data_IF_549033154186
#
_entry.id   IF_549033154186
#
_cell.length_a   1.000
_cell.length_b   1.000
_cell.length_c   1.000
_cell.angle_alpha   90.00
_cell.angle_beta   90.00
_cell.angle_gamma   90.00
#
_symmetry.space_group_name_H-M   'P 1'
#
loop_
_entity.id
_entity.type
_entity.pdbx_description
1 polymer ?
#
# COMPACT_ATOMS: atom_id res chain seq x y z
N UNK A 1 19.26 -9.48 50.96
CA UNK A 1 19.02 -8.10 50.53
C UNK A 1 18.34 -8.74 49.35
N UNK A 2 17.17 -8.68 48.79
CA UNK A 2 16.31 -9.37 47.52
C UNK A 2 16.10 -7.76 46.85
N UNK A 3 16.88 -7.54 45.53
CA UNK A 3 16.46 -5.86 44.89
C UNK A 3 15.65 -6.93 43.73
N UNK A 4 14.07 -6.49 44.45
CA UNK A 4 13.29 -6.93 43.43
C UNK A 4 13.06 -5.68 42.34
N UNK A 5 12.91 -6.19 40.93
CA UNK A 5 12.83 -5.31 40.09
C UNK A 5 11.51 -5.18 40.02
N UNK A 6 11.08 -4.00 39.65
CA UNK A 6 9.64 -3.23 39.31
C UNK A 6 9.59 -3.15 37.91
N UNK A 7 8.52 -3.99 38.18
CA UNK A 7 7.70 -3.69 36.82
C UNK A 7 7.41 -2.61 36.74
N UNK A 8 7.73 -1.41 36.09
CA UNK A 8 6.86 -0.45 35.31
C UNK A 8 5.59 -1.08 34.58
N UNK A 9 4.47 -1.19 35.39
CA UNK A 9 3.24 -1.16 34.55
C UNK A 9 3.28 -0.39 33.37
N UNK A 10 3.55 -0.53 32.11
CA UNK A 10 2.90 0.17 31.01
C UNK A 10 1.67 1.15 31.35
N UNK A 11 1.61 2.68 31.01
CA UNK A 11 0.72 3.23 31.57
C UNK A 11 -0.44 2.46 30.27
N UNK A 12 -1.43 1.96 31.11
CA UNK A 12 -2.68 2.09 30.46
C UNK A 12 -3.65 2.56 29.04
N UNK A 13 -2.39 2.61 28.29
CA UNK A 13 -2.75 3.41 27.07
C UNK A 13 -3.97 2.90 26.54
N UNK A 14 -5.33 3.98 26.93
CA UNK A 14 -6.45 3.55 26.18
C UNK A 14 -6.39 3.42 24.79
N UNK A 15 -7.60 3.13 23.99
CA UNK A 15 -7.98 3.05 22.36
C UNK A 15 -7.99 4.75 22.57
N UNK A 16 -8.19 5.62 21.79
CA UNK A 16 -8.39 6.82 20.46
C UNK A 16 -8.71 6.47 19.55
N UNK A 17 -9.41 7.56 19.10
CA UNK A 17 -10.29 6.88 17.89
C UNK A 17 -8.87 8.19 16.63
N UNK A 18 -8.54 7.22 15.87
CA UNK A 18 -7.74 7.88 14.69
C UNK A 18 -8.05 8.74 13.67
N UNK A 19 -9.33 8.28 13.41
CA UNK A 19 -10.37 8.47 12.22
C UNK A 19 -11.35 8.54 12.24
N UNK A 20 -12.80 9.06 11.66
CA UNK A 20 -14.09 8.45 11.68
C UNK A 20 -14.86 9.36 10.53
N UNK A 21 -15.89 8.51 10.00
CA UNK A 21 -16.98 8.89 9.17
C UNK A 21 -18.41 7.91 9.36
N UNK A 22 -19.28 8.79 9.28
CA UNK A 22 -20.51 8.26 8.50
C UNK A 22 -20.82 8.00 7.38
N UNK A 23 -21.18 5.81 6.66
CA UNK A 23 -21.74 5.95 5.76
C UNK A 23 -22.45 4.86 5.40
N UNK A 24 -23.59 4.65 4.95
CA UNK A 24 -24.15 3.26 4.50
C UNK A 24 -23.05 2.72 3.74
N UNK A 25 -22.50 1.38 4.49
CA UNK A 25 -21.56 0.62 3.98
C UNK A 25 -22.22 -0.96 4.55
N UNK A 26 -23.53 -1.20 4.94
CA UNK A 26 -24.18 -2.62 4.94
C UNK A 26 -25.08 -2.25 4.07
N UNK A 27 -25.58 -1.14 3.27
CA UNK A 27 -26.91 -1.49 2.08
C UNK A 27 -28.26 -1.02 2.34
N UNK A 28 -28.28 -0.57 3.54
CA UNK A 28 -29.57 -1.06 4.08
C UNK A 28 -30.65 0.78 4.06
N UNK A 29 -29.91 1.42 3.66
CA UNK A 29 -30.31 2.74 3.49
C UNK A 29 -29.74 3.68 4.94
N UNK A 30 -29.15 3.41 6.27
CA UNK A 30 -28.87 4.18 7.17
C UNK A 30 -27.31 4.06 7.26
N UNK A 31 -26.90 5.21 7.83
CA UNK A 31 -25.52 5.27 7.99
C UNK A 31 -25.07 4.39 9.24
N UNK A 32 -24.16 4.34 9.09
CA UNK A 32 -23.02 3.35 10.09
C UNK A 32 -21.84 4.64 10.58
N UNK A 33 -21.34 4.56 11.77
CA UNK A 33 -20.43 4.75 12.45
C UNK A 33 -19.45 4.11 12.30
N UNK A 34 -18.35 4.71 11.52
CA UNK A 34 -17.17 3.76 11.25
C UNK A 34 -15.91 4.34 12.19
N UNK A 35 -15.18 3.88 13.02
CA UNK A 35 -14.21 4.33 13.56
C UNK A 35 -13.31 3.66 13.10
N UNK A 36 -11.93 4.10 13.04
CA UNK A 36 -10.44 3.44 12.89
C UNK A 36 -9.92 3.57 14.59
N UNK A 37 -9.95 2.74 15.05
CA UNK A 37 -9.62 2.80 16.44
C UNK A 37 -7.83 2.74 16.46
N UNK A 38 -6.60 2.51 17.51
CA UNK A 38 -5.62 2.33 17.96
C UNK A 38 -5.25 2.68 19.11
N UNK A 39 -4.17 2.53 19.44
CA UNK A 39 -3.25 3.32 20.77
C UNK A 39 -1.98 3.72 20.29
N UNK A 40 -1.40 5.09 21.22
CA UNK A 40 -0.37 5.32 21.14
C UNK A 40 0.51 5.02 22.41
N UNK A 41 1.10 4.05 21.97
CA UNK A 41 2.16 3.32 23.31
C UNK A 41 3.09 4.56 23.72
N UNK A 42 3.28 5.19 23.16
CA UNK A 42 4.15 6.36 23.76
C UNK A 42 3.82 7.57 23.83
N UNK A 43 4.32 8.49 24.99
CA UNK A 43 3.54 9.73 25.20
C UNK A 43 4.78 11.00 25.13
N UNK A 44 5.54 10.80 23.78
CA UNK A 44 6.93 11.37 23.83
C UNK A 44 6.86 12.31 22.42
N UNK A 45 5.58 12.09 22.04
CA UNK A 45 5.25 12.95 20.81
C UNK A 45 5.82 12.43 19.23
N UNK A 46 6.01 10.48 19.27
CA UNK A 46 5.65 10.00 18.16
C UNK A 46 4.48 9.74 17.65
N UNK A 47 4.09 9.59 16.26
CA UNK A 47 3.03 9.57 16.00
C UNK A 47 2.83 8.15 15.60
N UNK A 48 3.54 7.18 16.00
CA UNK A 48 3.01 5.66 15.90
C UNK A 48 1.93 5.12 16.59
N UNK A 49 1.46 4.37 15.98
CA UNK A 49 0.07 3.92 16.28
C UNK A 49 0.09 2.39 16.64
N UNK A 50 -0.35 1.63 17.48
CA UNK A 50 -0.11 0.21 17.62
C UNK A 50 -2.09 -0.58 17.50
N UNK A 51 -2.22 -1.61 17.70
CA UNK A 51 -3.26 -2.34 17.55
C UNK A 51 -4.24 -1.33 17.21
N UNK A 52 -4.21 -1.44 16.07
CA UNK A 52 -5.44 -0.34 15.03
C UNK A 52 -6.65 -1.56 14.79
N UNK A 53 -7.28 -1.30 14.65
CA UNK A 53 -9.18 -1.88 14.26
C UNK A 53 -10.32 -1.01 13.88
N UNK A 54 -10.82 -1.76 12.78
CA UNK A 54 -12.07 -0.81 12.72
C UNK A 54 -13.27 -0.67 13.70
N UNK A 55 -13.78 -0.09 14.26
CA UNK A 55 -15.09 -0.21 14.88
C UNK A 55 -15.88 0.23 14.04
N UNK A 56 -17.07 -0.42 13.75
CA UNK A 56 -18.75 -0.17 12.91
C UNK A 56 -19.35 -0.31 13.81
N UNK A 57 -20.26 0.78 14.14
CA UNK A 57 -21.58 0.33 15.17
C UNK A 57 -22.31 0.48 13.86
N UNK A 58 -23.85 -0.14 14.11
CA UNK A 58 -24.89 -0.15 12.79
C UNK A 58 -25.72 0.75 13.52
N UNK A 59 -26.44 1.72 12.48
CA UNK A 59 -27.36 2.85 12.48
C UNK A 59 -28.52 2.81 13.01
N UNK A 60 -29.20 1.42 12.48
CA UNK A 60 -30.04 0.92 13.20
C UNK A 60 -30.84 0.06 14.37
N UNK A 61 -29.44 -0.70 15.08
CA UNK A 61 -29.50 -1.54 16.01
C UNK A 61 -28.15 -0.93 17.08
N UNK A 62 -27.49 -0.32 16.62
CA UNK A 62 -26.66 0.18 17.65
C UNK A 62 -25.84 -0.44 17.94
N UNK A 63 -25.70 -1.90 17.03
CA UNK A 63 -24.66 -3.32 17.61
C UNK A 63 -23.39 -2.46 16.77
N UNK A 64 -22.65 -3.12 17.97
CA UNK A 64 -20.68 -2.91 16.95
C UNK A 64 -20.14 -4.15 16.93
N UNK A 65 -19.49 -3.78 15.40
CA UNK A 65 -18.75 -4.86 15.02
C UNK A 65 -17.00 -4.51 14.79
N UNK A 66 -16.44 -5.40 15.23
CA UNK A 66 -14.91 -5.47 15.15
C UNK A 66 -14.15 -5.72 13.94
N UNK A 67 -13.73 -5.24 13.19
CA UNK A 67 -13.10 -5.66 12.19
C UNK A 67 -11.34 -5.49 12.13
N UNK A 68 -10.61 -7.13 12.61
CA UNK A 68 -8.93 -6.82 13.06
C UNK A 68 -8.35 -6.52 11.82
N UNK A 69 -7.24 -6.06 11.68
CA UNK A 69 -6.10 -5.93 10.67
C UNK A 69 -5.14 -6.85 10.81
N UNK A 70 -4.93 -7.86 9.91
CA UNK A 70 -3.31 -8.57 9.96
C UNK A 70 -1.73 -8.29 10.72
N UNK A 71 -1.85 -6.42 9.99
CA UNK A 71 -0.81 -5.67 10.71
C UNK A 71 -1.70 -4.76 10.89
N UNK A 72 -1.26 -4.12 12.21
CA UNK A 72 -2.32 -3.37 12.77
C UNK A 72 -1.18 -1.98 13.56
N UNK A 73 -0.18 -1.90 12.86
CA UNK A 73 0.90 -0.84 13.38
C UNK A 73 1.75 -0.19 12.74
N UNK A 74 1.34 1.25 12.73
CA UNK A 74 2.13 2.07 11.53
C UNK A 74 1.72 3.30 12.27
N UNK A 75 2.32 4.45 10.86
CA UNK A 75 1.86 5.97 11.01
C UNK A 75 0.74 6.46 10.31
N UNK A 76 0.34 7.54 10.30
CA UNK A 76 -0.95 8.52 9.56
C UNK A 76 -2.04 7.62 9.29
N UNK A 77 -2.94 6.74 10.22
CA UNK A 77 -3.82 5.92 9.69
C UNK A 77 -5.00 6.69 8.95
N UNK A 78 -5.68 6.28 8.05
CA UNK A 78 -6.68 6.63 7.45
C UNK A 78 -7.89 6.29 6.62
N UNK A 79 -8.94 6.35 7.41
CA UNK A 79 -10.30 6.25 6.29
C UNK A 79 -10.38 6.35 5.09
N UNK A 80 -11.21 5.52 4.05
CA UNK A 80 -11.89 5.97 2.86
C UNK A 80 -12.92 5.10 2.83
N UNK A 81 -13.92 5.67 2.41
CA UNK A 81 -15.43 5.12 1.76
C UNK A 81 -15.62 5.55 0.34
N UNK A 82 -15.81 4.30 0.06
CA UNK A 82 -16.05 4.31 -1.53
C UNK A 82 -16.41 2.45 -2.41
N UNK A 83 -17.28 2.56 -3.24
CA UNK A 83 -18.02 1.03 -3.76
C UNK A 83 -16.73 0.86 -4.59
N UNK A 84 -15.59 -0.32 -4.04
CA UNK A 84 -14.48 -1.13 -4.37
C UNK A 84 -15.29 -2.54 -5.36
N UNK A 85 -16.15 -2.97 -5.02
CA UNK A 85 -16.43 -4.19 -5.14
C UNK A 85 -17.56 -4.29 -6.21
N UNK A 86 -18.23 -3.07 -7.02
CA UNK A 86 -19.17 -2.29 -7.94
C UNK A 86 -20.31 -3.30 -7.53
N UNK A 87 -20.95 -3.35 -6.46
CA UNK A 87 -22.03 -3.47 -6.41
C UNK A 87 -22.84 -2.69 -5.44
N UNK A 88 -22.58 -1.16 -5.94
CA UNK A 88 -23.66 0.10 -5.24
C UNK A 88 -23.51 0.25 -4.03
N UNK A 89 -22.70 -0.32 -3.30
CA UNK A 89 -22.20 -0.13 -1.75
C UNK A 89 -21.55 0.30 -1.17
N UNK A 90 -21.28 0.82 -0.22
CA UNK A 90 -19.42 1.48 -0.23
C UNK A 90 -18.87 0.39 0.51
N UNK A 91 -17.64 0.27 0.31
CA UNK A 91 -16.71 -0.50 1.25
C UNK A 91 -15.77 0.25 2.09
N UNK A 92 -15.23 -0.24 2.94
CA UNK A 92 -14.23 0.43 3.96
C UNK A 92 -12.78 0.37 3.63
N UNK A 93 -11.96 1.07 3.09
CA UNK A 93 -10.50 1.58 2.81
C UNK A 93 -9.42 1.87 4.29
N UNK A 94 -8.77 1.49 4.35
CA UNK A 94 -7.80 1.65 5.30
C UNK A 94 -6.66 1.60 5.13
N UNK A 95 -5.76 2.72 5.18
CA UNK A 95 -4.47 2.43 4.93
C UNK A 95 -3.04 3.40 5.65
N UNK A 96 -2.21 3.01 5.72
CA UNK A 96 -0.90 3.39 6.91
C UNK A 96 0.38 3.45 6.16
N UNK A 97 1.14 3.97 6.78
CA UNK A 97 2.75 3.67 6.38
C UNK A 97 3.22 2.80 7.66
N UNK A 98 3.88 1.72 7.19
CA UNK A 98 5.16 1.00 7.96
C UNK A 98 6.13 1.90 9.06
N UNK A 99 6.08 2.96 7.95
CA UNK A 99 7.46 3.56 8.46
C UNK A 99 9.04 3.56 8.20
N UNK A 100 9.98 4.22 8.34
CA UNK A 100 11.29 3.81 7.86
C UNK A 100 11.47 4.60 6.45
N UNK A 101 12.39 4.75 5.89
CA UNK A 101 12.78 5.11 4.42
C UNK A 101 12.31 4.39 3.50
N UNK A 102 11.94 3.30 3.35
CA UNK A 102 11.61 2.30 2.22
C UNK A 102 10.25 3.04 1.59
N UNK A 103 9.32 3.94 2.27
CA UNK A 103 8.23 4.23 2.05
C UNK A 103 7.09 2.90 1.69
N UNK A 104 7.04 1.86 2.53
CA UNK A 104 6.06 0.84 2.87
C UNK A 104 4.57 1.52 3.28
N UNK A 105 3.66 1.06 2.43
CA UNK A 105 2.72 1.40 2.84
C UNK A 105 1.41 0.02 2.87
N UNK A 106 0.75 -0.24 4.00
CA UNK A 106 -0.49 -1.14 4.08
C UNK A 106 -1.55 -0.57 3.74
N UNK A 107 -2.22 -1.10 3.51
CA UNK A 107 -3.67 -1.28 3.01
C UNK A 107 -4.56 -2.18 3.16
N UNK A 108 -5.72 -2.07 3.70
CA UNK A 108 -6.91 -3.12 3.39
C UNK A 108 -8.15 -2.45 2.76
N UNK A 109 -9.50 -3.22 2.49
CA UNK A 109 -10.38 -3.01 1.85
C UNK A 109 -11.33 -4.45 2.42
N UNK A 110 -12.34 -3.63 2.93
CA UNK A 110 -13.29 -4.33 3.57
C UNK A 110 -15.12 -4.35 3.37
N UNK A 111 -15.31 -5.52 2.53
CA UNK A 111 -17.06 -5.47 2.26
C UNK A 111 -17.34 -5.42 3.61
N UNK A 112 -19.05 -4.82 3.46
CA UNK A 112 -19.22 -4.83 5.11
C UNK A 112 -20.94 -5.19 4.16
N UNK A 113 -21.43 -5.59 3.49
CA UNK A 113 -22.64 -5.68 2.74
C UNK A 113 -22.90 -6.62 3.67
N UNK A 114 -24.43 -5.80 4.09
CA UNK A 114 -25.17 -7.31 5.30
C UNK A 114 -24.71 -7.45 6.64
N UNK A 115 -24.09 -6.44 7.04
CA UNK A 115 -23.02 -6.35 8.70
C UNK A 115 -22.01 -7.86 8.35
N UNK A 116 -21.45 -7.90 7.34
CA UNK A 116 -20.64 -9.36 7.55
C UNK A 116 -19.52 -9.15 6.80
N UNK A 117 -18.69 -8.66 7.63
CA UNK A 117 -16.98 -8.05 7.26
C UNK A 117 -15.92 -9.15 6.54
N UNK A 118 -15.95 -8.96 5.09
CA UNK A 118 -15.01 -9.37 4.20
C UNK A 118 -13.94 -8.51 3.54
N UNK A 119 -12.90 -9.50 3.69
CA UNK A 119 -11.48 -8.65 3.44
C UNK A 119 -11.33 -9.04 1.86
N UNK A 120 -11.45 -8.03 0.81
CA UNK A 120 -11.43 -8.22 -0.12
C UNK A 120 -10.30 -7.57 -0.81
N UNK A 121 -9.34 -7.00 -0.50
CA UNK A 121 -8.11 -6.22 -0.32
C UNK A 121 -6.61 -6.87 0.56
N UNK A 122 -5.67 -7.08 0.55
CA UNK A 122 -5.28 -6.91 1.40
C UNK A 122 -3.61 -6.72 0.88
N UNK A 123 -2.61 -6.11 1.32
CA UNK A 123 -1.44 -6.22 1.21
C UNK A 123 0.03 -6.82 0.91
N UNK A 124 -0.59 -7.64 1.90
CA UNK A 124 0.72 -8.74 1.78
C UNK A 124 0.32 -10.07 0.79
N UNK A 125 -0.91 -9.97 1.06
CA UNK A 125 -1.22 -10.75 -0.63
C UNK A 125 -0.88 -10.27 -1.83
N UNK A 126 -1.13 -8.67 -1.95
CA UNK A 126 -0.92 -7.89 -3.29
C UNK A 126 1.14 -8.11 -3.34
N UNK A 127 1.71 -8.04 -2.50
CA UNK A 127 3.05 -8.29 -2.41
C UNK A 127 3.58 -9.52 -2.80
N UNK A 128 2.99 -10.75 -2.48
CA UNK A 128 3.43 -12.02 -3.14
C UNK A 128 2.75 -12.05 -4.60
N UNK A 129 2.01 -11.74 -5.05
CA UNK A 129 1.44 -11.62 -6.38
C UNK A 129 1.94 -10.81 -7.65
N UNK A 130 2.79 -9.41 -6.85
CA UNK A 130 3.12 -8.59 -7.71
C UNK A 130 4.32 -8.22 -7.50
N UNK A 131 5.12 -8.98 -7.92
CA UNK A 131 7.14 -9.00 -7.50
C UNK A 131 7.59 -8.86 -9.36
N UNK A 132 8.46 -8.92 -9.18
CA UNK A 132 9.24 -9.20 -10.66
C UNK A 132 10.71 -9.26 -10.33
N UNK A 133 11.50 -8.22 -11.60
CA UNK A 133 13.15 -8.77 -10.90
C UNK A 133 13.81 -7.38 -11.54
N UNK A 134 14.63 -6.55 -11.39
CA UNK A 134 15.46 -5.54 -12.23
C UNK A 134 16.55 -6.37 -12.25
N UNK A 135 17.08 -5.83 -13.50
CA UNK A 135 18.74 -6.38 -14.01
C UNK A 135 18.99 -5.10 -14.77
N UNK A 136 20.41 -4.84 -14.99
CA UNK A 136 21.09 -4.01 -15.51
C UNK A 136 21.60 -4.22 -16.71
N UNK A 137 21.58 -3.93 -17.89
CA UNK A 137 21.98 -5.19 -18.62
C UNK A 137 23.03 -4.27 -19.79
N UNK A 138 23.59 -4.93 -20.76
CA UNK A 138 25.18 -4.00 -21.64
C UNK A 138 24.22 -2.91 -22.63
N UNK A 139 24.64 -1.47 -23.16
CA UNK A 139 24.31 -1.12 -23.53
C UNK A 139 23.73 -0.18 -22.63
N UNK A 140 23.99 0.42 -21.39
CA UNK A 140 22.95 1.28 -20.56
C UNK A 140 22.05 1.22 -20.80
N UNK A 141 21.58 0.00 -19.97
CA UNK A 141 19.72 -0.73 -20.12
C UNK A 141 19.63 -1.17 -18.58
N UNK A 142 18.83 -0.66 -18.71
CA UNK A 142 17.80 -1.85 -17.19
C UNK A 142 16.59 -2.32 -17.45
N UNK A 143 16.32 -3.85 -17.43
CA UNK A 143 15.31 -4.41 -17.77
C UNK A 143 14.89 -4.46 -16.22
N UNK A 144 13.43 -4.32 -16.96
CA UNK A 144 12.50 -4.57 -15.39
C UNK A 144 10.98 -5.67 -15.54
N UNK A 145 11.24 -6.80 -15.30
CA UNK A 145 10.57 -7.79 -15.34
C UNK A 145 9.57 -7.90 -14.24
N UNK A 146 7.81 -8.05 -14.54
CA UNK A 146 7.21 -7.90 -13.76
C UNK A 146 6.19 -9.65 -13.49
N UNK A 147 5.81 -10.52 -12.26
CA UNK A 147 5.22 -11.21 -12.51
C UNK A 147 3.61 -11.46 -13.25
N UNK A 148 2.77 -10.19 -12.41
CA UNK A 148 1.65 -10.15 -12.32
C UNK A 148 1.53 -8.30 -12.71
N UNK A 149 1.16 -8.20 -14.17
CA UNK A 149 0.41 -9.10 -15.27
C UNK A 149 2.08 -9.09 -15.58
N UNK A 150 2.52 -9.86 -16.25
CA UNK A 150 3.54 -11.11 -17.30
C UNK A 150 3.98 -9.69 -17.97
N UNK A 151 4.61 -8.86 -17.55
CA UNK A 151 5.69 -7.93 -18.23
C UNK A 151 6.71 -7.75 -18.56
N UNK A 152 7.52 -6.78 -19.44
CA UNK A 152 8.98 -6.11 -19.20
C UNK A 152 9.28 -4.47 -19.61
N UNK A 153 10.12 -4.10 -19.21
CA UNK A 153 9.77 -2.41 -19.21
C UNK A 153 11.58 -2.32 -19.82
N UNK A 154 12.09 -1.42 -20.35
CA UNK A 154 12.99 -1.82 -20.79
C UNK A 154 13.68 -0.06 -20.68
N UNK A 155 14.36 0.29 -19.56
CA UNK A 155 14.83 1.90 -19.23
C UNK A 155 16.37 1.81 -20.21
N UNK A 156 16.18 3.16 -20.82
CA UNK A 156 17.84 3.65 -20.92
C UNK A 156 17.99 4.33 -20.12
N UNK A 157 19.35 4.13 -19.80
CA UNK A 157 19.82 5.04 -18.35
C UNK A 157 21.02 5.54 -18.94
N UNK A 158 21.37 5.74 -20.38
CA UNK A 158 22.59 6.50 -20.64
C UNK A 158 22.47 7.98 -20.74
N UNK A 159 21.40 8.62 -20.36
CA UNK A 159 21.69 9.91 -19.54
C UNK A 159 21.93 10.23 -18.02
N UNK A 160 22.31 9.25 -17.90
CA UNK A 160 22.12 9.25 -16.08
C UNK A 160 23.82 9.87 -15.89
N UNK A 161 24.55 10.11 -14.51
CA UNK A 161 25.51 10.65 -13.88
C UNK A 161 26.47 9.77 -14.93
N UNK A 162 27.29 10.72 -15.51
CA UNK A 162 28.50 9.73 -16.25
C UNK A 162 29.44 9.38 -15.02
N UNK A 163 29.49 9.64 -14.18
CA UNK A 163 30.50 8.76 -12.79
C UNK A 163 30.09 7.41 -12.06
N UNK A 164 28.33 7.35 -12.48
CA UNK A 164 27.61 6.30 -11.98
C UNK A 164 27.56 5.22 -13.38
N UNK A 165 27.55 5.78 -14.26
CA UNK A 165 27.43 5.26 -15.32
C UNK A 165 29.25 4.00 -16.00
N UNK A 166 30.15 5.51 -15.36
CA UNK A 166 31.44 4.88 -15.47
C UNK A 166 31.65 3.67 -14.80
N UNK A 167 30.78 3.83 -13.17
CA UNK A 167 31.30 2.70 -12.28
C UNK A 167 30.65 0.91 -12.83
N UNK A 168 29.69 1.10 -13.71
CA UNK A 168 28.75 0.24 -14.07
C UNK A 168 29.34 -0.89 -15.35
N UNK A 169 29.60 0.31 -16.36
CA UNK A 169 29.81 -0.35 -17.59
C UNK A 169 31.94 0.31 -18.03
N UNK A 170 32.32 -1.15 -18.80
CA UNK A 170 33.34 -0.56 -19.35
C UNK A 170 33.60 0.75 -20.62
N UNK A 171 34.76 0.83 -21.30
CA UNK A 171 34.36 1.77 -22.24
C UNK A 171 33.76 1.22 -23.54
N UNK A 172 33.65 0.12 -23.73
CA UNK A 172 32.41 -0.29 -24.58
C UNK A 172 31.04 -0.42 -24.90
N UNK A 173 30.96 -0.25 -23.09
CA UNK A 173 29.32 -0.12 -22.86
C UNK A 173 29.34 -1.48 -22.14
N UNK A 174 30.09 -2.49 -21.98
CA UNK A 174 29.15 -4.07 -21.24
C UNK A 174 29.40 -3.57 -19.65
N UNK A 175 28.69 -4.50 -19.03
CA UNK A 175 28.70 -4.28 -17.70
C UNK A 175 30.08 -5.30 -17.23
N UNK A 176 30.66 -4.33 -16.05
CA UNK A 176 31.68 -4.65 -15.53
C UNK A 176 31.81 -6.20 -14.67
N UNK A 177 30.18 -5.83 -14.03
CA UNK A 177 29.70 -6.97 -13.43
C UNK A 177 28.36 -7.21 -13.43
N UNK A 178 27.48 -8.50 -13.19
CA UNK A 178 26.15 -8.35 -12.73
C UNK A 178 25.58 -7.33 -11.47
N UNK A 179 24.57 -6.72 -12.43
CA UNK A 179 23.74 -5.66 -11.24
C UNK A 179 22.54 -6.28 -11.26
N UNK A 180 21.61 -6.00 -10.22
CA UNK A 180 20.64 -6.20 -10.25
C UNK A 180 19.76 -4.98 -9.10
N UNK A 181 18.35 -4.64 -9.61
CA UNK A 181 17.83 -4.07 -8.54
C UNK A 181 16.70 -4.37 -8.01
N UNK A 182 15.71 -3.82 -7.46
CA UNK A 182 14.60 -4.11 -6.85
C UNK A 182 12.91 -3.50 -6.83
N UNK A 183 12.12 -4.21 -7.36
CA UNK A 183 10.69 -3.69 -7.17
C UNK A 183 10.66 -3.62 -5.74
N UNK A 184 10.11 -2.75 -4.93
CA UNK A 184 10.14 -2.62 -3.67
C UNK A 184 8.47 -3.06 -3.41
N UNK A 185 8.34 -3.96 -2.11
CA UNK A 185 6.86 -3.77 -1.74
C UNK A 185 5.78 -2.12 -1.71
N UNK A 186 4.40 -2.34 -2.30
CA UNK A 186 3.70 -1.48 -2.13
C UNK A 186 3.90 -0.09 -1.56
N UNK A 187 4.46 0.78 -2.63
CA UNK A 187 4.25 2.33 -1.70
C UNK A 187 3.54 2.52 -1.77
N UNK A 188 2.40 2.10 -2.35
CA UNK A 188 0.68 3.27 -1.77
C UNK A 188 -0.13 2.31 -2.60
N UNK A 189 -1.44 2.49 -2.20
CA UNK A 189 -2.51 2.79 -2.93
C UNK A 189 -3.50 3.71 -2.69
N UNK A 190 -3.69 3.71 -3.79
CA UNK A 190 -4.82 5.33 -4.07
C UNK A 190 -6.15 4.64 -4.91
N UNK A 191 -7.50 4.96 -4.07
CA UNK A 191 -9.08 5.23 -5.15
C UNK A 191 -8.37 5.68 -6.33
N UNK A 192 -9.35 5.45 -7.31
CA UNK A 192 -9.40 6.28 -8.28
C UNK A 192 -10.85 5.73 -8.97
N UNK A 193 -10.94 7.11 -9.52
CA UNK A 193 -12.28 7.59 -10.21
C UNK A 193 -12.17 8.21 -11.70
N UNK A 194 -11.68 7.30 -12.78
CA UNK A 194 -11.48 8.02 -13.62
C UNK A 194 -12.07 7.73 -14.70
N UNK A 195 -13.35 7.53 -14.72
CA UNK A 195 -14.48 6.61 -15.37
C UNK A 195 -15.67 7.61 -14.64
N UNK A 196 -15.64 8.59 -14.03
CA UNK A 196 -16.15 9.37 -13.11
C UNK A 196 -17.86 8.97 -12.87
N UNK A 197 -17.55 7.62 -12.54
CA UNK A 197 -18.78 6.48 -11.93
C UNK A 197 -18.83 6.53 -10.42
N UNK A 198 -19.82 5.90 -9.77
CA UNK A 198 -19.98 6.13 -8.26
C UNK A 198 -18.96 5.50 -7.87
N UNK A 199 -18.69 4.14 -8.62
CA UNK A 199 -17.38 2.85 -7.98
C UNK A 199 -15.94 3.35 -8.20
N UNK A 200 -14.87 3.01 -7.55
CA UNK A 200 -13.51 3.17 -7.51
C UNK A 200 -12.93 2.06 -8.23
N UNK A 201 -12.12 1.98 -8.75
CA UNK A 201 -10.69 1.41 -9.06
C UNK A 201 -9.44 1.85 -8.19
N UNK A 202 -8.57 0.88 -8.59
CA UNK A 202 -7.67 1.18 -7.59
C UNK A 202 -6.34 1.48 -8.64
N UNK A 203 -5.26 2.20 -7.88
CA UNK A 203 -3.96 2.37 -8.60
C UNK A 203 -3.12 2.35 -7.52
N UNK A 204 -1.99 1.16 -7.76
CA UNK A 204 -1.38 0.83 -6.56
C UNK A 204 0.04 1.26 -7.25
N UNK A 205 0.89 1.63 -6.57
CA UNK A 205 2.45 2.24 -7.19
C UNK A 205 3.48 1.74 -6.02
N UNK A 206 4.36 1.11 -6.61
CA UNK A 206 5.55 0.18 -6.39
C UNK A 206 7.28 1.42 -6.89
N UNK A 207 7.75 1.01 -6.30
CA UNK A 207 8.80 2.06 -6.13
C UNK A 207 9.95 0.89 -7.35
N UNK A 208 10.47 1.22 -8.40
CA UNK A 208 11.89 0.07 -9.09
C UNK A 208 12.74 1.37 -8.68
N UNK A 209 13.77 0.27 -7.89
CA UNK A 209 15.49 0.80 -7.54
C UNK A 209 15.88 0.16 -8.51
N UNK A 210 17.35 1.16 -8.40
CA UNK A 210 18.69 0.57 -8.74
C UNK A 210 19.29 -0.38 -7.74
N UNK A 211 20.73 -0.31 -7.76
CA UNK A 211 21.60 -1.10 -6.83
C UNK A 211 21.24 -0.21 -5.44
N UNK A 212 21.07 0.64 -4.98
CA UNK A 212 20.34 0.70 -3.66
C UNK A 212 19.09 1.44 -3.40
N UNK A 213 18.71 1.88 -2.00
CA UNK A 213 17.05 2.05 -2.06
C UNK A 213 16.75 3.25 -2.46
N UNK A 214 17.93 4.13 -2.64
CA UNK A 214 17.85 5.95 -3.04
C UNK A 214 18.19 5.72 -4.47
N UNK A 215 18.03 5.17 -5.05
CA UNK A 215 18.74 5.14 -6.70
C UNK A 215 17.14 4.70 -7.59
N UNK A 216 16.34 5.10 -7.33
CA UNK A 216 15.40 5.16 -7.95
C UNK A 216 14.88 5.96 -9.51
N UNK A 217 14.55 4.12 -10.13
CA UNK A 217 15.08 4.48 -11.37
C UNK A 217 13.03 4.77 -12.38
N UNK A 218 12.24 4.61 -11.11
CA UNK A 218 10.36 4.38 -11.89
C UNK A 218 9.99 4.39 -10.65
N UNK A 219 8.37 4.25 -10.83
CA UNK A 219 7.75 3.81 -10.39
C UNK A 219 7.20 2.88 -11.12
N UNK A 220 7.08 1.51 -11.09
CA UNK A 220 5.38 0.68 -11.16
C UNK A 220 4.45 0.85 -10.61
N UNK A 221 3.29 1.62 -12.08
CA UNK A 221 2.39 1.72 -11.66
C UNK A 221 1.15 0.82 -11.93
N UNK A 222 0.06 -0.12 -10.96
CA UNK A 222 -0.87 -0.89 -11.87
C UNK A 222 -2.00 -0.37 -11.36
N UNK A 223 -2.31 -0.43 -11.81
CA UNK A 223 -4.08 -0.04 -12.34
C UNK A 223 -5.25 -1.61 -12.17
N UNK A 224 -5.81 -1.87 -11.34
CA UNK A 224 -6.50 -2.56 -10.27
C UNK A 224 -8.14 -2.41 -10.91
N UNK A 225 -8.94 -3.17 -11.22
CA UNK A 225 -11.19 -3.29 -11.48
C UNK A 225 -11.26 -4.37 -11.09
N UNK A 226 -12.01 -4.22 -10.04
CA UNK A 226 -13.02 -5.15 -9.52
C UNK A 226 -13.89 -5.88 -10.44
N UNK A 227 -13.70 -7.00 -10.59
CA UNK A 227 -14.37 -8.61 -11.50
C UNK A 227 -15.27 -9.04 -10.39
N UNK A 228 -16.40 -8.58 -10.76
CA UNK A 228 -17.34 -9.33 -9.63
C UNK A 228 -17.68 -10.62 -10.15
N UNK A 229 -17.41 -11.17 -11.34
CA UNK A 229 -17.83 -12.81 -11.28
C UNK A 229 -16.27 -13.61 -10.84
N UNK A 230 -14.97 -13.18 -10.69
CA UNK A 230 -13.57 -13.64 -10.12
C UNK A 230 -13.75 -12.97 -8.49
N UNK A 231 -14.75 -12.19 -7.85
CA UNK A 231 -14.76 -12.07 -6.79
C UNK A 231 -13.44 -11.60 -6.20
N UNK A 232 -12.70 -10.51 -7.09
CA UNK A 232 -11.21 -9.94 -6.80
C UNK A 232 -10.71 -9.07 -7.64
N UNK A 233 -10.18 -7.93 -7.52
CA UNK A 233 -9.60 -7.36 -8.30
C UNK A 233 -8.69 -7.69 -9.25
N UNK A 234 -8.51 -7.24 -10.67
CA UNK A 234 -8.23 -7.95 -11.85
C UNK A 234 -7.07 -6.72 -12.52
N UNK A 235 -5.52 -6.88 -13.28
CA UNK A 235 -5.30 -5.67 -13.63
C UNK A 235 -5.89 -5.27 -15.18
N UNK A 236 -6.19 -4.01 -15.06
CA UNK A 236 -6.49 -3.33 -16.38
C UNK A 236 -5.43 -2.52 -17.36
N UNK A 237 -4.51 -2.10 -16.19
CA UNK A 237 -3.48 -1.97 -17.34
C UNK A 237 -2.23 -1.66 -16.36
N UNK A 238 -0.61 -1.68 -16.60
CA UNK A 238 0.23 -1.63 -15.86
C UNK A 238 1.53 -0.56 -16.55
N UNK A 239 2.07 -0.07 -16.36
CA UNK A 239 2.91 1.64 -16.69
C UNK A 239 4.16 1.42 -15.77
N UNK A 240 5.53 1.49 -16.47
CA UNK A 240 6.50 1.75 -15.80
C UNK A 240 6.78 3.68 -15.77
N UNK A 241 6.32 4.29 -15.04
CA UNK A 241 6.59 5.57 -15.03
C UNK A 241 7.85 6.27 -14.09
N UNK A 242 8.87 7.15 -15.41
CA UNK A 242 9.94 7.72 -15.26
C UNK A 242 10.05 9.19 -14.40
N UNK A 243 11.12 9.60 -14.15
CA UNK A 243 11.29 11.09 -13.69
C UNK A 243 11.20 11.92 -15.30
N UNK A 244 11.40 13.25 -15.30
CA UNK A 244 11.61 14.06 -16.30
C UNK A 244 13.01 14.53 -16.20
N UNK A 245 13.32 14.73 -17.08
CA UNK A 245 14.85 15.37 -16.62
C UNK A 245 15.08 17.07 -17.39
N UNK A 246 15.63 17.63 -16.22
CA UNK A 246 15.61 19.35 -17.11
C UNK A 246 16.76 19.12 -18.22
N UNK A 247 16.29 20.21 -18.95
CA UNK A 247 16.51 20.41 -20.70
C UNK A 247 17.71 21.82 -20.47
#
# INVERSE_FOLDING_TARGET
>A
MYCGTIYEEEPSVLDEILDYTEADVTGDGQEEKIYLMGKRPYNDGREFISNMYIRMKDGHTQKETIIPMKVNKGYAPKLFIGDFDKNGINDIMVTFYKGGSGGYNFAYIFSTWKNEPELIFDTEQFNEEFGGNVKYEDGHKVRVSTTKPKKEYVLDISEDEKAYLDWLYDEEGYLKTTQEGEILELGGLYPTNYNQTDNYDLRAVQRVTGMNLTDTLGLLETFLEWNSLAQQFEVIAQYLSVYGKDI
#
